data_IF_280984147794
#
_entry.id   IF_280984147794
#
_cell.length_a   1.000
_cell.length_b   1.000
_cell.length_c   1.000
_cell.angle_alpha   90.00
_cell.angle_beta   90.00
_cell.angle_gamma   90.00
#
_symmetry.space_group_name_H-M   'P 1'
#
loop_
_entity.id
_entity.type
_entity.pdbx_description
1 polymer ?
#
# COMPACT_ATOMS: atom_id res chain seq x y z
N UNK A 1 12.58 28.42 -0.72
CA UNK A 1 12.38 27.76 0.73
C UNK A 1 10.86 27.02 1.23
N UNK A 2 10.05 27.62 0.70
CA UNK A 2 8.08 27.15 0.96
C UNK A 2 8.15 25.67 0.15
N UNK A 3 8.26 25.99 -1.23
CA UNK A 3 8.09 25.18 -2.41
C UNK A 3 9.14 23.63 -1.81
N UNK A 4 10.39 23.42 -1.31
CA UNK A 4 10.44 22.53 -0.83
C UNK A 4 9.99 21.67 0.11
N UNK A 5 9.19 22.78 1.02
CA UNK A 5 8.37 22.02 2.00
C UNK A 5 7.38 21.47 1.67
N UNK A 6 6.68 21.84 0.61
CA UNK A 6 5.52 21.14 0.12
C UNK A 6 5.85 19.84 -0.42
N UNK A 7 6.74 19.69 -1.41
CA UNK A 7 7.62 18.20 -1.90
C UNK A 7 7.57 17.86 -0.43
N UNK A 8 8.46 17.82 0.16
CA UNK A 8 8.70 17.06 1.39
C UNK A 8 7.60 16.79 2.53
N UNK A 9 6.53 17.71 2.45
CA UNK A 9 5.11 17.42 3.05
C UNK A 9 4.87 16.10 2.21
N UNK A 10 4.02 16.14 1.37
CA UNK A 10 3.91 14.96 -0.18
C UNK A 10 4.58 14.04 -0.11
N UNK A 11 5.73 14.02 0.39
CA UNK A 11 7.00 12.66 0.23
C UNK A 11 6.78 12.09 1.73
N UNK A 12 6.32 12.86 2.78
CA UNK A 12 6.53 12.69 4.25
C UNK A 12 5.29 11.73 4.18
N UNK A 13 4.14 12.65 3.48
CA UNK A 13 2.99 11.54 3.74
C UNK A 13 3.17 10.16 2.88
N UNK A 14 3.37 10.22 1.78
CA UNK A 14 3.25 8.79 1.16
C UNK A 14 4.57 7.68 1.38
N UNK A 15 5.59 8.27 2.13
CA UNK A 15 6.52 7.29 2.89
C UNK A 15 6.10 6.54 3.92
N UNK A 16 4.84 7.45 4.54
CA UNK A 16 4.79 6.67 6.00
C UNK A 16 3.09 5.85 5.72
N UNK A 17 2.66 5.96 4.31
CA UNK A 17 1.61 5.05 4.07
C UNK A 17 0.14 5.57 4.33
N UNK A 18 0.46 7.29 4.78
CA UNK A 18 -1.05 8.01 5.05
C UNK A 18 -1.48 8.49 3.99
N UNK A 19 -2.94 8.31 4.67
CA UNK A 19 -3.76 9.07 3.16
C UNK A 19 -3.85 10.14 3.27
N UNK A 20 -3.80 10.93 2.25
CA UNK A 20 -4.01 12.32 2.16
C UNK A 20 -4.89 13.13 2.66
N UNK A 21 -6.39 12.31 2.54
CA UNK A 21 -7.19 12.95 3.68
C UNK A 21 -7.20 12.83 5.15
N UNK A 22 -6.59 11.71 5.18
CA UNK A 22 -5.95 11.67 6.78
C UNK A 22 -4.98 12.83 7.46
N UNK A 23 -3.94 13.21 6.74
CA UNK A 23 -3.12 14.13 6.52
C UNK A 23 -3.46 15.63 6.44
N UNK A 24 -4.76 15.30 5.49
CA UNK A 24 -4.92 16.83 5.39
C UNK A 24 -6.20 17.60 6.48
N UNK A 25 -6.84 16.38 7.32
CA UNK A 25 -7.48 16.83 8.27
C UNK A 25 -7.06 17.20 9.93
N UNK A 26 -5.76 16.76 9.58
CA UNK A 26 -4.59 16.52 10.67
C UNK A 26 -4.38 18.62 10.11
N UNK A 27 -3.65 18.48 9.11
CA UNK A 27 -3.17 19.72 8.86
C UNK A 27 -3.96 21.05 9.15
N UNK A 28 -5.64 20.67 8.65
CA UNK A 28 -6.40 21.29 8.87
C UNK A 28 -6.45 21.85 10.74
N UNK A 29 -6.53 21.04 11.92
CA UNK A 29 -6.45 21.12 12.21
C UNK A 29 -5.50 21.78 13.35
N UNK A 30 -3.85 21.60 13.28
CA UNK A 30 -3.18 22.07 13.32
C UNK A 30 -2.74 23.77 12.82
N UNK A 31 -3.87 23.90 11.51
CA UNK A 31 -3.34 25.19 10.77
C UNK A 31 -2.19 25.19 9.40
N UNK A 32 -1.74 24.14 9.55
CA UNK A 32 -0.70 23.85 8.74
C UNK A 32 -1.11 23.73 7.43
N UNK A 33 -0.28 24.16 6.14
CA UNK A 33 -0.53 24.51 4.97
C UNK A 33 0.03 23.34 4.56
N UNK A 34 -1.25 22.67 3.26
CA UNK A 34 -0.85 21.28 2.71
C UNK A 34 -0.82 22.14 0.82
N UNK A 35 -0.12 20.99 0.01
CA UNK A 35 -1.21 21.06 -1.54
C UNK A 35 -2.46 20.82 -1.46
N UNK A 36 -2.82 21.01 -2.62
CA UNK A 36 -4.38 20.48 -3.00
C UNK A 36 -3.76 19.29 -3.47
N UNK A 37 -4.81 18.46 -2.88
CA UNK A 37 -5.39 17.23 -3.64
C UNK A 37 -4.90 16.69 -5.14
N UNK A 38 -5.17 17.68 -5.73
CA UNK A 38 -4.58 17.41 -7.49
C UNK A 38 -3.05 17.50 -7.84
N UNK A 39 -2.55 18.67 -6.81
CA UNK A 39 -1.02 18.88 -6.90
C UNK A 39 -0.27 17.90 -6.14
N UNK A 40 -0.85 17.76 -4.98
CA UNK A 40 0.01 15.99 -4.31
C UNK A 40 -0.09 14.46 -5.44
N UNK A 41 -0.78 14.90 -6.46
CA UNK A 41 -1.16 13.63 -6.83
C UNK A 41 -0.41 14.12 -8.29
N UNK A 42 -0.03 15.36 -8.75
CA UNK A 42 0.94 15.95 -9.85
C UNK A 42 2.30 15.72 -9.07
N UNK A 43 2.50 15.60 -7.47
CA UNK A 43 4.14 15.50 -7.32
C UNK A 43 4.13 14.06 -6.90
N UNK A 44 3.57 13.58 -6.66
CA UNK A 44 3.62 11.82 -6.66
C UNK A 44 3.65 11.08 -7.95
N UNK A 45 3.30 11.67 -9.07
CA UNK A 45 3.48 11.07 -10.45
C UNK A 45 5.20 11.27 -10.92
N UNK A 46 5.40 13.03 -10.76
CA UNK A 46 6.37 13.56 -11.36
C UNK A 46 7.80 13.36 -10.52
N UNK A 47 7.71 13.40 -9.53
CA UNK A 47 8.96 13.15 -8.44
C UNK A 47 9.06 11.74 -7.55
N UNK A 48 7.74 11.44 -6.82
CA UNK A 48 7.44 10.27 -5.97
C UNK A 48 7.94 9.23 -6.15
N UNK A 49 7.03 8.40 -6.90
CA UNK A 49 6.89 7.52 -7.73
C UNK A 49 8.01 7.21 -8.73
N UNK A 50 8.01 7.43 -9.32
CA UNK A 50 9.97 7.54 -9.84
C UNK A 50 10.94 6.89 -8.94
N UNK A 51 10.99 7.89 -7.85
CA UNK A 51 12.04 7.50 -6.96
C UNK A 51 11.69 6.34 -6.18
N UNK A 52 10.49 6.04 -5.79
CA UNK A 52 10.22 4.36 -5.02
C UNK A 52 10.35 3.79 -5.97
N UNK A 53 10.26 3.52 -8.02
CA UNK A 53 10.12 2.64 -8.64
C UNK A 53 11.74 2.15 -8.61
N UNK A 54 12.75 3.53 -8.62
CA UNK A 54 13.83 3.78 -9.23
C UNK A 54 14.85 2.49 -7.64
N UNK A 55 14.30 3.21 -6.36
CA UNK A 55 15.12 2.30 -5.37
C UNK A 55 14.74 0.95 -5.38
N UNK A 56 13.46 0.64 -5.52
CA UNK A 56 12.91 -0.48 -5.26
C UNK A 56 13.46 -1.70 -6.07
N UNK A 57 13.99 -0.71 -7.33
CA UNK A 57 14.37 -1.85 -8.65
C UNK A 57 15.73 -1.97 -8.09
N UNK A 58 16.65 -0.88 -7.53
CA UNK A 58 17.99 -1.01 -7.01
C UNK A 58 17.85 -2.10 -5.88
N UNK A 59 16.91 -2.20 -5.24
CA UNK A 59 17.23 -3.14 -3.87
C UNK A 59 17.04 -4.82 -4.57
N UNK A 60 15.58 -4.62 -5.15
CA UNK A 60 15.77 -6.18 -5.91
C UNK A 60 16.97 -6.81 -6.82
N UNK A 61 17.50 -5.77 -7.87
CA UNK A 61 18.65 -6.13 -8.69
C UNK A 61 19.83 -6.73 -7.41
N UNK A 62 19.86 -5.88 -6.47
CA UNK A 62 20.99 -6.21 -5.24
C UNK A 62 20.43 -7.42 -4.81
N UNK A 63 19.60 -7.93 -4.41
CA UNK A 63 18.76 -9.08 -3.59
C UNK A 63 19.21 -10.34 -4.45
N UNK A 64 18.98 -10.03 -5.76
CA UNK A 64 18.71 -11.28 -6.92
C UNK A 64 20.34 -11.46 -6.97
N UNK A 65 21.17 -10.21 -7.44
CA UNK A 65 22.33 -10.42 -7.29
C UNK A 65 23.09 -11.35 -6.36
N UNK A 66 23.02 -11.43 -5.14
CA UNK A 66 23.34 -12.09 -4.00
C UNK A 66 22.29 -13.22 -4.14
N UNK A 67 21.22 -13.74 -4.29
CA UNK A 67 20.62 -15.41 -3.96
C UNK A 67 21.51 -15.75 -5.76
N UNK A 68 21.93 -15.38 -6.72
CA UNK A 68 22.23 -15.67 -7.65
C UNK A 68 23.88 -16.33 -6.96
N UNK A 69 24.56 -15.27 -6.52
CA UNK A 69 26.07 -15.82 -6.29
C UNK A 69 25.67 -17.05 -5.38
N UNK A 70 25.14 -17.11 -4.30
CA UNK A 70 24.72 -17.75 -3.20
C UNK A 70 24.60 -19.23 -3.83
N UNK A 71 23.94 -19.37 -4.61
CA UNK A 71 22.97 -20.33 -5.43
C UNK A 71 24.54 -20.88 -6.51
N UNK A 72 25.10 -20.21 -6.80
CA UNK A 72 26.23 -20.89 -7.40
C UNK A 72 27.62 -20.98 -6.82
N UNK A 73 27.45 -20.80 -5.61
CA UNK A 73 28.82 -21.02 -4.48
C UNK A 73 28.18 -21.97 -3.83
N UNK A 74 26.96 -22.74 -4.65
CA UNK A 74 26.51 -24.47 -3.60
C UNK A 74 25.87 -23.90 -2.32
N UNK A 75 25.22 -23.08 -1.97
CA UNK A 75 25.09 -22.42 -0.49
C UNK A 75 23.25 -23.15 -0.80
N UNK A 76 22.48 -23.09 0.06
CA UNK A 76 21.11 -23.24 0.02
C UNK A 76 20.51 -21.84 0.08
N UNK A 77 19.31 -21.83 -0.47
CA UNK A 77 18.60 -20.56 -0.76
C UNK A 77 17.26 -20.77 -0.45
N UNK A 78 16.43 -20.36 0.58
CA UNK A 78 15.48 -20.23 1.21
C UNK A 78 14.25 -19.43 0.50
N UNK A 79 13.68 -19.35 0.13
CA UNK A 79 12.15 -18.38 -0.72
C UNK A 79 11.04 -19.08 -0.35
N UNK A 80 10.71 -17.64 0.51
CA UNK A 80 8.78 -18.27 0.97
C UNK A 80 8.52 -17.24 0.32
N UNK A 81 6.60 -17.62 0.10
CA UNK A 81 6.13 -16.34 -0.63
C UNK A 81 5.00 -16.43 -0.26
N UNK A 82 3.97 -15.23 -0.25
CA UNK A 82 2.43 -15.41 0.07
C UNK A 82 1.89 -14.16 -0.73
N UNK A 83 0.31 -14.47 -1.08
CA UNK A 83 -0.02 -13.39 -1.63
C UNK A 83 -1.23 -12.74 -0.97
N UNK A 84 -1.11 -11.18 -0.55
CA UNK A 84 -2.02 -10.58 -0.27
C UNK A 84 -2.93 -9.85 -1.47
N UNK A 85 -4.44 -10.18 -0.95
CA UNK A 85 -5.81 -9.33 -1.67
C UNK A 85 -6.27 -8.84 -1.14
N UNK A 86 -6.19 -8.04 0.26
CA UNK A 86 -6.62 -7.35 0.69
C UNK A 86 -6.30 -5.83 0.86
N UNK A 87 -6.70 -4.70 -0.02
CA UNK A 87 -6.41 -3.29 0.14
C UNK A 87 -7.63 -2.87 0.63
N UNK A 88 -7.65 -1.62 1.50
CA UNK A 88 -8.55 -0.69 2.30
C UNK A 88 -9.49 -0.08 1.55
N UNK A 89 -10.74 -0.53 0.69
CA UNK A 89 -11.88 -0.17 0.12
C UNK A 89 -11.36 -0.44 -1.38
N UNK A 90 -11.07 -1.13 -1.69
CA UNK A 90 -11.16 -1.93 -3.00
C UNK A 90 -10.95 -3.38 -3.34
N UNK A 91 -11.70 -3.88 -4.29
CA UNK A 91 -11.77 -5.05 -4.91
C UNK A 91 -10.57 -6.23 -4.81
N UNK A 92 -10.67 -7.67 -4.72
CA UNK A 92 -9.76 -8.77 -4.29
C UNK A 92 -9.86 -8.95 -5.99
N UNK A 93 -9.64 -8.15 -7.25
CA UNK A 93 -9.62 -7.49 -8.94
C UNK A 93 -8.05 -8.06 -8.84
N UNK A 94 -7.28 -7.84 -7.87
CA UNK A 94 -5.88 -8.04 -8.24
C UNK A 94 -5.27 -8.67 -6.83
N UNK A 95 -4.20 -9.23 -6.67
CA UNK A 95 -3.87 -10.12 -6.19
C UNK A 95 -1.74 -9.81 -6.24
N UNK A 96 -1.06 -9.26 -4.69
CA UNK A 96 -0.06 -8.96 -4.63
C UNK A 96 0.35 -9.89 -4.47
N UNK A 97 0.93 -10.96 -5.12
CA UNK A 97 2.16 -12.23 -4.83
C UNK A 97 3.20 -11.40 -4.70
N UNK A 98 4.02 -11.69 -3.03
CA UNK A 98 5.13 -11.10 -2.88
C UNK A 98 5.79 -12.49 -1.98
N UNK A 99 7.12 -12.71 -2.68
CA UNK A 99 8.72 -13.28 -2.68
C UNK A 99 9.34 -12.58 -1.65
N UNK A 100 10.00 -13.52 -0.39
CA UNK A 100 10.82 -13.06 0.25
C UNK A 100 11.76 -14.08 0.84
N UNK A 101 13.11 -13.68 0.64
CA UNK A 101 14.52 -14.27 1.16
C UNK A 101 13.79 -14.60 2.89
N UNK A 102 13.82 -16.43 3.09
CA UNK A 102 13.58 -16.77 4.39
C UNK A 102 14.49 -16.43 5.49
N UNK A 103 15.77 -16.60 5.46
CA UNK A 103 16.95 -16.54 6.11
C UNK A 103 17.27 -14.74 6.62
N UNK A 104 16.71 -13.68 5.29
CA UNK A 104 17.18 -12.16 5.92
C UNK A 104 15.89 -11.58 5.95
N UNK A 105 14.83 -12.22 5.84
CA UNK A 105 13.16 -11.54 5.66
C UNK A 105 13.65 -10.03 4.55
N UNK A 106 14.01 -10.48 3.98
CA UNK A 106 13.62 -8.95 2.69
C UNK A 106 13.02 -9.93 1.39
N UNK A 107 12.40 -8.88 1.58
CA UNK A 107 11.42 -9.15 0.10
C UNK A 107 12.18 -9.18 -1.06
N UNK A 108 11.99 -10.60 -2.01
CA UNK A 108 13.01 -10.28 -3.40
C UNK A 108 12.38 -9.85 -4.65
N UNK A 109 10.67 -9.88 -4.20
CA UNK A 109 10.20 -9.32 -5.57
C UNK A 109 8.27 -9.66 -5.52
N UNK A 110 7.86 -8.57 -5.74
CA UNK A 110 6.25 -8.60 -5.81
C UNK A 110 6.04 -8.25 -7.04
N UNK A 111 4.38 -9.08 -7.40
CA UNK A 111 4.31 -9.10 -9.17
C UNK A 111 2.71 -8.80 -8.62
N UNK A 112 1.83 -8.13 -9.05
CA UNK A 112 0.31 -7.79 -9.21
C UNK A 112 -0.52 -8.43 -10.04
N UNK A 113 -0.75 -9.60 -9.96
CA UNK A 113 -1.56 -10.27 -10.69
C UNK A 113 -2.94 -10.47 -10.50
N UNK A 114 -3.67 -10.18 -12.05
CA UNK A 114 -5.84 -10.41 -12.01
C UNK A 114 -6.14 -11.36 -11.57
N UNK A 115 -6.00 -12.20 -10.24
CA UNK A 115 -6.53 -12.98 -10.06
C UNK A 115 -8.25 -13.85 -10.17
N UNK A 116 -8.61 -13.05 -9.78
CA UNK A 116 -10.42 -12.88 -9.78
C UNK A 116 -10.96 -12.96 -10.62
N UNK A 117 -10.84 -12.11 -11.88
CA UNK A 117 -10.79 -12.28 -13.37
C UNK A 117 -10.89 -13.58 -13.82
N UNK A 118 -9.78 -14.58 -13.86
CA UNK A 118 -8.93 -15.69 -14.19
C UNK A 118 -9.73 -16.47 -13.50
N UNK A 119 -9.66 -16.43 -12.58
CA UNK A 119 -10.64 -17.46 -11.77
C UNK A 119 -12.03 -17.59 -12.61
N UNK A 120 -12.77 -16.76 -12.99
CA UNK A 120 -14.17 -16.77 -12.68
C UNK A 120 -14.56 -16.62 -14.45
N UNK A 121 -13.46 -16.52 -15.32
CA UNK A 121 -13.28 -16.88 -16.92
C UNK A 121 -12.71 -18.50 -16.72
N UNK A 122 -12.14 -18.83 -16.08
CA UNK A 122 -11.84 -20.24 -15.66
C UNK A 122 -13.08 -21.13 -15.46
N UNK A 123 -13.92 -20.76 -15.18
CA UNK A 123 -15.41 -21.41 -14.98
C UNK A 123 -16.19 -21.49 -16.05
N UNK A 124 -16.51 -20.49 -16.65
CA UNK A 124 -16.76 -20.63 -18.28
C UNK A 124 -15.96 -21.68 -19.17
N UNK A 125 -15.09 -21.90 -19.63
CA UNK A 125 -14.65 -22.83 -19.62
C UNK A 125 -14.88 -24.11 -19.39
N UNK A 126 -14.80 -24.05 -17.72
CA UNK A 126 -15.01 -25.75 -16.67
C UNK A 126 -16.69 -26.22 -17.37
N UNK A 127 -17.48 -25.32 -17.40
CA UNK A 127 -18.39 -25.83 -17.82
C UNK A 127 -19.31 -26.15 -19.08
N UNK A 128 -18.47 -25.87 -20.18
CA UNK A 128 -18.20 -26.07 -21.25
C UNK A 128 -17.92 -27.38 -21.92
N UNK A 129 -17.25 -28.43 -20.38
CA UNK A 129 -16.05 -29.51 -20.55
C UNK A 129 -14.78 -28.62 -21.29
N UNK A 130 -14.49 -27.77 -21.60
CA UNK A 130 -12.83 -26.95 -21.88
C UNK A 130 -12.26 -27.31 -20.84
N UNK A 131 -11.21 -27.91 -20.34
CA UNK A 131 -10.37 -28.09 -19.14
C UNK A 131 -9.22 -27.54 -19.25
N UNK A 132 -8.36 -27.50 -21.00
CA UNK A 132 -7.27 -26.67 -21.42
C UNK A 132 -7.51 -25.78 -22.23
N UNK A 133 -7.20 -24.27 -22.35
CA UNK A 133 -7.48 -23.49 -23.22
C UNK A 133 -6.09 -22.77 -23.11
N UNK A 134 -6.10 -22.34 -23.90
CA UNK A 134 -4.83 -21.04 -24.30
C UNK A 134 -5.23 -19.54 -24.12
N UNK A 135 -5.11 -18.31 -23.30
CA UNK A 135 -5.03 -17.16 -22.80
C UNK A 135 -4.13 -15.93 -22.99
N UNK A 136 -3.90 -15.30 -24.18
CA UNK A 136 -2.71 -14.68 -24.20
C UNK A 136 -1.03 -14.98 -24.28
N UNK A 137 -1.36 -16.44 -25.26
CA UNK A 137 -0.30 -16.78 -25.47
C UNK A 137 0.16 -18.19 -24.17
N UNK A 138 -0.78 -18.11 -23.31
CA UNK A 138 -0.54 -18.66 -21.92
C UNK A 138 -1.57 -20.49 -22.09
N UNK A 139 -1.10 -21.07 -21.63
CA UNK A 139 -1.56 -22.81 -21.79
C UNK A 139 -2.45 -22.47 -20.41
N UNK A 140 -3.27 -22.69 -20.04
CA UNK A 140 -4.30 -22.64 -18.95
C UNK A 140 -5.08 -24.52 -18.26
N UNK A 141 -5.34 -24.69 -17.57
CA UNK A 141 -6.03 -25.83 -17.17
C UNK A 141 -6.82 -25.84 -15.70
N UNK A 142 -8.08 -26.84 -15.70
CA UNK A 142 -8.68 -26.93 -14.38
C UNK A 142 -8.06 -27.64 -12.97
N UNK A 143 -7.89 -27.05 -11.90
CA UNK A 143 -7.94 -26.97 -10.73
C UNK A 143 -8.45 -28.39 -10.44
N UNK A 144 -8.25 -29.24 -10.79
CA UNK A 144 -8.70 -30.78 -10.11
C UNK A 144 -7.57 -31.83 -11.25
N UNK A 145 -7.69 -32.82 -10.83
CA UNK A 145 -6.51 -34.31 -11.61
C UNK A 145 -7.85 -34.45 -12.60
N UNK A 146 -7.11 -35.04 -13.76
CA UNK A 146 -7.93 -35.24 -15.34
C UNK A 146 -9.09 -36.26 -14.91
N UNK A 147 -10.33 -35.45 -15.31
CA UNK A 147 -10.96 -36.16 -15.18
C UNK A 147 -11.42 -37.76 -16.33
N UNK A 148 -11.53 -39.06 -15.30
CA UNK A 148 -11.59 -39.93 -16.02
C UNK A 148 -12.57 -39.89 -17.38
N UNK A 149 -12.34 -40.19 -18.24
CA UNK A 149 -13.22 -40.27 -19.62
C UNK A 149 -14.79 -40.83 -19.54
N UNK A 150 -14.92 -41.71 -18.33
CA UNK A 150 -16.01 -41.85 -18.13
C UNK A 150 -17.08 -41.05 -16.77
N UNK A 151 -16.24 -40.23 -16.21
CA UNK A 151 -17.14 -39.54 -15.20
C UNK A 151 -17.21 -38.35 -16.35
N UNK A 152 -16.64 -37.79 -17.38
CA UNK A 152 -16.78 -36.57 -17.95
C UNK A 152 -17.62 -36.78 -19.38
N UNK A 153 -18.10 -38.07 -19.51
CA UNK A 153 -19.22 -38.11 -20.18
C UNK A 153 -20.64 -38.67 -19.09
N UNK A 154 -20.48 -38.92 -17.94
CA UNK A 154 -21.94 -38.62 -17.21
C UNK A 154 -21.95 -37.03 -16.70
N UNK A 155 -21.02 -36.40 -16.78
CA UNK A 155 -21.37 -35.07 -16.58
C UNK A 155 -22.55 -34.31 -17.88
N UNK A 156 -23.16 -33.23 -17.42
CA UNK A 156 -23.75 -32.66 -18.83
C UNK A 156 -23.38 -31.43 -19.13
N UNK A 157 -22.50 -31.04 -19.78
CA UNK A 157 -22.55 -29.61 -20.46
C UNK A 157 -22.64 -28.85 -20.76
N UNK A 158 -22.82 -27.25 -20.90
CA UNK A 158 -23.35 -25.98 -21.28
C UNK A 158 -22.62 -26.47 -22.91
N UNK A 159 -23.60 -25.83 -24.37
CA UNK A 159 -22.65 -25.61 -25.03
C UNK A 159 -22.63 -24.01 -24.84
N UNK A 160 -21.46 -23.26 -25.44
CA UNK A 160 -21.16 -22.13 -25.70
C UNK A 160 -22.47 -21.45 -26.24
N UNK A 161 -23.22 -21.46 -26.95
CA UNK A 161 -23.85 -20.67 -28.08
C UNK A 161 -25.49 -20.86 -27.29
N UNK A 162 -25.33 -21.62 -26.34
CA UNK A 162 -26.67 -21.68 -24.96
C UNK A 162 -27.25 -20.47 -24.79
N UNK A 163 -28.41 -20.38 -24.41
CA UNK A 163 -28.87 -19.04 -24.02
C UNK A 163 -28.76 -19.07 -22.45
N UNK A 164 -28.00 -20.30 -22.00
CA UNK A 164 -28.05 -20.40 -20.17
C UNK A 164 -26.37 -19.94 -19.87
N UNK A 165 -25.38 -20.24 -21.57
CA UNK A 165 -24.00 -20.00 -20.99
C UNK A 165 -23.70 -18.38 -21.71
N UNK A 166 -24.62 -17.82 -22.68
CA UNK A 166 -24.56 -16.20 -23.11
C UNK A 166 -25.22 -15.44 -21.52
N UNK A 167 -26.20 -15.70 -21.10
CA UNK A 167 -26.24 -15.18 -20.00
C UNK A 167 -24.97 -15.44 -18.45
N UNK A 168 -24.49 -16.01 -18.52
CA UNK A 168 -23.27 -16.14 -17.50
C UNK A 168 -21.88 -15.82 -18.21
N UNK A 169 -21.91 -15.70 -18.85
CA UNK A 169 -20.63 -14.96 -19.98
C UNK A 169 -21.43 -13.66 -19.67
N UNK A 170 -22.57 -13.06 -19.55
CA UNK A 170 -22.63 -11.53 -19.19
C UNK A 170 -22.30 -11.02 -17.87
N UNK A 171 -22.71 -12.19 -16.82
CA UNK A 171 -22.39 -12.11 -15.79
C UNK A 171 -21.42 -12.07 -14.85
N UNK A 172 -20.16 -13.30 -15.49
CA UNK A 172 -19.25 -13.88 -15.07
C UNK A 172 -18.37 -12.10 -14.31
N UNK A 173 -17.76 -11.36 -15.52
CA UNK A 173 -17.27 -10.03 -16.03
C UNK A 173 -17.72 -8.85 -15.07
N UNK A 174 -18.83 -9.11 -14.75
CA UNK A 174 -19.81 -8.34 -13.89
C UNK A 174 -19.31 -8.03 -12.56
N UNK A 175 -18.46 -6.30 -12.19
CA UNK A 175 -17.95 -5.75 -11.76
C UNK A 175 -18.62 -5.89 -10.06
N UNK A 176 -19.99 -5.98 -9.83
CA UNK A 176 -20.78 -6.46 -8.63
C UNK A 176 -20.32 -7.72 -8.26
N UNK A 177 -20.80 -8.73 -9.04
CA UNK A 177 -20.59 -10.25 -8.46
C UNK A 177 -19.31 -10.26 -7.93
N UNK A 178 -18.24 -10.12 -8.46
CA UNK A 178 -16.69 -10.02 -8.46
C UNK A 178 -16.59 -9.05 -7.20
N UNK A 179 -17.51 -8.29 -6.73
CA UNK A 179 -17.26 -7.88 -5.35
C UNK A 179 -17.76 -8.55 -4.00
N UNK A 180 -19.01 -9.58 -4.53
CA UNK A 180 -20.00 -10.12 -3.31
C UNK A 180 -18.68 -11.73 -3.44
N UNK A 181 -18.18 -11.88 -4.22
CA UNK A 181 -17.03 -13.54 -4.27
C UNK A 181 -15.90 -13.04 -3.27
N UNK A 182 -15.29 -12.06 -3.53
CA UNK A 182 -14.14 -11.12 -2.55
C UNK A 182 -14.40 -11.19 -1.14
N UNK A 183 -15.89 -10.92 -0.99
CA UNK A 183 -16.15 -11.16 0.85
C UNK A 183 -16.10 -12.21 1.35
N UNK A 184 -16.36 -13.54 0.32
CA UNK A 184 -16.55 -15.00 0.81
C UNK A 184 -14.93 -15.40 0.82
N UNK A 185 -14.10 -15.09 -0.09
CA UNK A 185 -12.71 -15.58 0.42
C UNK A 185 -11.73 -15.10 1.72
N UNK A 186 -12.11 -14.41 2.61
CA UNK A 186 -11.48 -14.20 3.74
C UNK A 186 -11.15 -14.69 4.64
N UNK A 187 -11.16 -16.15 4.15
CA UNK A 187 -10.70 -16.86 5.43
C UNK A 187 -10.09 -18.40 4.87
N UNK A 188 -8.47 -17.82 4.60
CA UNK A 188 -7.37 -18.86 5.25
C UNK A 188 -6.37 -18.04 5.42
N UNK A 189 -5.44 -18.58 6.78
CA UNK A 189 -4.25 -17.98 7.09
C UNK A 189 -3.13 -18.70 7.39
N UNK A 190 -1.99 -19.28 6.47
CA UNK A 190 -0.85 -20.02 7.37
C UNK A 190 0.44 -19.30 7.19
N UNK A 191 1.48 -18.68 7.89
CA UNK A 191 2.37 -18.19 8.10
C UNK A 191 2.94 -18.78 9.65
N UNK A 192 3.84 -19.78 9.65
CA UNK A 192 4.91 -20.04 10.87
C UNK A 192 4.80 -18.91 11.51
N UNK A 193 4.42 -18.60 12.88
CA UNK A 193 4.50 -17.54 14.13
C UNK A 193 5.64 -17.94 14.63
N UNK A 194 6.66 -17.07 14.97
CA UNK A 194 7.67 -16.86 16.01
C UNK A 194 7.04 -16.39 17.02
N UNK A 195 7.26 -17.13 17.86
CA UNK A 195 6.69 -17.19 19.64
C UNK A 195 7.52 -16.72 20.79
N UNK A 196 7.27 -15.94 21.34
CA UNK A 196 7.98 -15.51 22.88
C UNK A 196 6.93 -16.01 23.87
N UNK A 197 7.20 -16.51 24.75
CA UNK A 197 6.58 -17.33 26.02
C UNK A 197 5.89 -16.18 27.05
N UNK A 198 4.67 -15.76 27.34
CA UNK A 198 4.75 -14.75 28.44
C UNK A 198 3.66 -15.12 29.25
N UNK A 199 3.92 -14.99 30.91
CA UNK A 199 3.34 -15.43 32.30
C UNK A 199 1.99 -14.24 32.39
N UNK A 200 1.10 -14.85 31.87
CA UNK A 200 -0.62 -14.15 32.25
C UNK A 200 -0.83 -13.93 33.38
N UNK A 201 -0.63 -13.12 34.55
CA UNK A 201 -0.80 -13.06 35.96
C UNK A 201 -2.28 -13.33 36.04
N UNK A 202 -3.35 -13.21 35.40
CA UNK A 202 -4.68 -13.36 35.50
C UNK A 202 -5.15 -14.56 35.06
N UNK A 203 -4.98 -15.33 34.09
CA UNK A 203 -4.95 -16.43 33.83
C UNK A 203 -4.24 -18.14 34.38
N UNK A 204 -3.17 -17.21 35.28
CA UNK A 204 -1.69 -17.91 35.62
C UNK A 204 -1.02 -19.21 34.52
N UNK A 205 -1.57 -18.58 33.34
CA UNK A 205 -1.16 -19.67 32.34
C UNK A 205 0.12 -18.67 31.92
N UNK A 206 0.82 -19.67 31.10
CA UNK A 206 2.14 -19.34 30.15
C UNK A 206 1.02 -19.13 28.26
N UNK A 207 1.58 -17.95 27.94
CA UNK A 207 0.52 -17.84 26.44
C UNK A 207 1.81 -17.34 25.30
N UNK A 208 1.89 -18.10 24.23
CA UNK A 208 3.04 -17.65 23.39
C UNK A 208 1.97 -16.59 22.38
N UNK A 209 3.08 -15.57 22.81
CA UNK A 209 2.94 -14.30 21.77
C UNK A 209 3.97 -14.19 20.96
N UNK A 210 3.40 -13.53 19.38
CA UNK A 210 4.19 -13.18 18.34
C UNK A 210 5.63 -11.42 19.13
N UNK A 211 6.63 -12.06 18.94
CA UNK A 211 7.58 -10.77 19.28
C UNK A 211 7.64 -10.01 17.72
N UNK A 212 7.39 -8.85 18.37
CA UNK A 212 7.66 -7.65 17.01
C UNK A 212 8.79 -7.00 17.31
N UNK A 213 9.75 -7.14 16.35
CA UNK A 213 10.57 -5.77 16.35
C UNK A 213 10.25 -4.82 16.14
N UNK A 214 11.15 -3.41 16.45
CA UNK A 214 10.79 -1.97 16.15
C UNK A 214 11.34 -2.34 14.44
N UNK A 215 10.68 -1.69 13.75
CA UNK A 215 11.04 -1.81 12.74
C UNK A 215 12.29 0.11 12.75
N UNK A 216 12.80 -0.16 11.49
CA UNK A 216 13.86 0.10 11.46
C UNK A 216 13.66 1.34 10.37
N UNK A 217 12.45 2.17 9.98
CA UNK A 217 12.20 3.02 8.92
C UNK A 217 13.33 3.90 8.05
N UNK A 218 14.48 3.61 8.43
CA UNK A 218 16.19 4.51 7.76
C UNK A 218 15.69 4.89 6.65
N UNK A 219 15.31 4.48 6.15
CA UNK A 219 15.52 4.14 4.21
C UNK A 219 15.05 4.93 3.86
N UNK A 220 13.98 5.81 4.61
CA UNK A 220 12.37 7.19 4.40
C UNK A 220 13.89 8.03 4.36
N UNK A 221 14.63 8.34 4.93
CA UNK A 221 15.33 9.73 4.75
C UNK A 221 16.78 9.71 3.14
N UNK A 222 16.74 8.43 2.88
CA UNK A 222 17.55 8.06 1.68
C UNK A 222 16.63 8.45 0.64
N UNK A 223 14.90 7.80 0.80
CA UNK A 223 14.21 8.18 -0.21
C UNK A 223 13.82 9.97 -0.34
N UNK A 224 13.67 10.62 0.61
CA UNK A 224 13.49 11.94 1.05
C UNK A 224 14.74 12.79 0.38
N UNK A 225 16.17 12.14 0.48
CA UNK A 225 17.22 12.44 -0.33
C UNK A 225 16.78 12.02 -2.05
N UNK A 226 16.68 11.04 -2.16
CA UNK A 226 16.46 11.20 -3.81
C UNK A 226 15.25 11.80 -4.13
N UNK A 227 14.37 12.44 -3.96
CA UNK A 227 13.25 13.13 -3.84
C UNK A 227 13.80 14.61 -4.32
N UNK A 228 14.62 14.91 -3.30
CA UNK A 228 15.36 16.12 -3.59
C UNK A 228 16.53 15.74 -5.12
N UNK A 229 17.35 14.88 -4.81
CA UNK A 229 17.89 15.27 -6.17
C UNK A 229 17.20 15.14 -6.73
N UNK A 230 15.76 14.61 -7.21
CA UNK A 230 15.28 14.37 -8.61
C UNK A 230 14.79 15.63 -8.90
N UNK A 231 14.56 16.89 -7.75
CA UNK A 231 13.94 17.62 -7.76
C UNK A 231 15.12 18.89 -8.99
N UNK A 232 15.90 18.42 -8.25
CA UNK A 232 17.33 19.41 -8.78
C UNK A 232 17.77 18.90 -10.43
N UNK A 233 17.14 18.10 -10.97
CA UNK A 233 17.58 17.34 -12.24
C UNK A 233 16.56 18.43 -13.21
N UNK A 234 17.52 19.05 -13.77
CA UNK A 234 17.04 19.69 -15.05
C UNK A 234 16.24 19.30 -15.98
N UNK A 235 16.54 17.95 -16.19
CA UNK A 235 15.03 17.11 -17.22
C UNK A 235 14.24 16.92 -16.53
N UNK A 236 13.56 17.23 -15.47
CA UNK A 236 12.69 16.56 -15.03
C UNK A 236 11.86 17.66 -15.12
N UNK A 237 10.91 17.85 -16.09
CA UNK A 237 10.15 18.87 -16.33
C UNK A 237 8.79 18.80 -15.34
N UNK A 238 8.50 19.48 -14.26
CA UNK A 238 7.18 20.07 -13.45
C UNK A 238 6.57 21.00 -13.94
N UNK A 239 5.00 20.75 -14.37
CA UNK A 239 4.13 21.88 -14.72
C UNK A 239 3.79 22.59 -13.94
N UNK A 240 4.47 23.32 -12.86
CA UNK A 240 3.84 24.09 -12.12
C UNK A 240 5.03 25.34 -12.13
N UNK A 241 4.80 26.47 -12.67
CA UNK A 241 5.65 27.88 -13.16
C UNK A 241 4.97 28.53 -11.82
N UNK A 242 3.94 28.40 -10.62
CA UNK A 242 3.71 29.02 -9.33
C UNK A 242 2.97 28.51 -8.63
N UNK A 243 3.37 28.15 -7.63
CA UNK A 243 2.56 27.75 -6.00
C UNK A 243 2.68 29.06 -5.53
N UNK A 244 2.13 29.76 -6.16
CA UNK A 244 1.60 30.84 -5.28
C UNK A 244 0.40 30.46 -4.21
N UNK A 245 0.54 30.11 -3.28
CA UNK A 245 -0.41 29.83 -2.08
C UNK A 245 -0.57 31.46 -1.76
N UNK A 246 -1.82 31.35 -2.08
CA UNK A 246 -2.83 32.79 -1.03
C UNK A 246 -2.77 32.57 0.38
N UNK A 247 -1.38 32.84 1.02
CA UNK A 247 -1.26 32.91 2.55
C UNK A 247 -2.40 33.95 3.01
N UNK A 248 -3.27 32.98 3.76
CA UNK A 248 -4.70 33.33 4.01
C UNK A 248 -3.89 34.48 4.67
N UNK A 249 -4.43 35.79 4.25
CA UNK A 249 -4.61 37.20 5.20
C UNK A 249 -4.72 36.78 6.66
N UNK A 250 -4.30 36.91 7.10
CA UNK A 250 -4.71 36.90 8.70
C UNK A 250 -5.52 38.03 8.85
N UNK A 251 -6.19 38.67 9.33
CA UNK A 251 -7.20 39.63 9.69
C UNK A 251 -6.35 40.64 10.64
N UNK A 252 -5.87 41.73 10.02
CA UNK A 252 -4.87 42.97 10.75
C UNK A 252 -5.63 42.91 12.11
N UNK A 253 -4.31 43.00 12.84
CA UNK A 253 -4.98 43.12 14.38
C UNK A 253 -6.38 43.80 14.96
N UNK A 254 -7.12 43.33 15.29
CA UNK A 254 -8.31 44.11 15.56
C UNK A 254 -7.84 44.92 16.71
N UNK A 255 -6.86 44.85 16.91
CA UNK A 255 -6.41 46.12 18.19
C UNK A 255 -6.72 47.28 17.33
N UNK A 256 -8.02 48.50 18.08
CA UNK A 256 -8.09 49.61 17.98
C UNK A 256 -7.22 50.58 18.11
N UNK A 257 -6.08 50.27 19.36
CA UNK A 257 -4.97 50.65 20.20
C UNK A 257 -4.04 50.12 19.79
N UNK A 258 -2.85 51.14 20.31
CA UNK A 258 -1.58 50.70 20.11
C UNK A 258 -1.05 49.64 21.21
N UNK A 259 -0.48 48.73 20.63
CA UNK A 259 0.15 47.63 21.62
C UNK A 259 0.95 48.39 22.66
N UNK A 260 0.41 48.40 24.05
CA UNK A 260 1.03 48.57 24.97
C UNK A 260 2.61 48.32 25.45
N UNK A 261 3.29 49.19 25.74
CA UNK A 261 4.91 48.42 26.31
C UNK A 261 4.55 46.95 27.17
N UNK A 262 5.56 46.26 26.61
CA UNK A 262 5.29 44.72 27.19
C UNK A 262 5.47 44.67 29.40
N UNK A 263 6.21 45.46 29.59
CA UNK A 263 6.35 45.73 30.89
C UNK A 263 5.43 46.19 31.60
N UNK A 264 4.58 47.27 31.19
CA UNK A 264 3.42 47.96 31.52
C UNK A 264 2.22 47.02 31.58
N UNK A 265 2.08 46.20 30.50
CA UNK A 265 0.88 44.87 30.90
C UNK A 265 1.70 43.86 31.53
N UNK A 266 2.64 43.53 31.88
CA UNK A 266 3.24 42.61 33.33
C UNK A 266 2.72 43.12 34.56
N UNK A 267 3.37 44.34 34.91
CA UNK A 267 3.36 45.30 36.43
C UNK A 267 1.48 45.25 36.38
N UNK A 268 1.07 45.20 35.41
CA UNK A 268 -0.66 45.47 35.77
C UNK A 268 -1.18 44.05 35.71
N UNK A 269 -0.17 42.88 35.38
CA UNK A 269 -0.78 41.53 35.31
C UNK A 269 -0.56 40.61 37.03
N UNK A 270 -2.15 40.68 37.89
CA UNK A 270 -2.16 40.19 39.10
C UNK A 270 -2.26 38.69 38.55
N UNK A 271 -2.01 37.75 38.47
CA UNK A 271 -1.94 36.20 38.70
C UNK A 271 -3.32 36.08 39.89
N UNK A 272 -4.45 35.45 39.10
CA UNK A 272 -5.22 35.08 40.33
C UNK A 272 -5.23 33.41 40.93
N UNK A 273 -3.87 33.00 40.58
CA UNK A 273 -3.42 32.29 41.74
C UNK A 273 -2.57 33.22 42.81
N UNK A 274 -2.90 32.98 44.05
CA UNK A 274 -2.04 33.26 44.50
C UNK A 274 -1.40 31.73 45.41
N UNK A 275 0.16 32.20 45.44
CA UNK A 275 1.31 31.16 45.80
C UNK A 275 1.10 31.42 47.76
N UNK A 276 1.78 30.51 48.21
CA UNK A 276 1.53 30.45 49.48
C UNK A 276 2.39 31.22 50.30
N UNK A 277 2.93 32.04 49.87
CA UNK A 277 4.12 33.37 50.30
C UNK A 277 3.77 34.62 50.26
N UNK A 278 2.30 34.92 50.24
CA UNK A 278 2.28 36.38 50.02
C UNK A 278 0.93 36.81 51.48
#
# INVERSE_FOLDING_TARGET
MAENNLLAAAAATLFTDATYTDIADWAGLLNLQLPQKSTYYSIQSSYLIPVIAENYKKQEDTIRARLICQTLDGEEVQICGDGRSDSPGHSCKYTTYSFMDDSTNQIVTFELIQELLRRCKSILHHICGVHRWEEDGMEHKCYHTELPADEQRKKKWLAEDSPAYKVLYEVVPNTRLLKDLEQMALFKHTGLQRHNVVFQKQSKQWIARPVYQETTQTFRNDMMDAVIQRRLDPSVKYQDPETHFKVPRLAANIARVSKPRKEDVISGHASRFTGPDS
#
